data_IF_387807974127
#
_entry.id   IF_387807974127
#
_cell.length_a   1.000
_cell.length_b   1.000
_cell.length_c   1.000
_cell.angle_alpha   90.00
_cell.angle_beta   90.00
_cell.angle_gamma   90.00
#
_symmetry.space_group_name_H-M   'P 1'
#
loop_
_entity.id
_entity.type
_entity.pdbx_description
1 polymer ?
#
# COMPACT_ATOMS: atom_id res chain seq x y z
N UNK A 1 -27.28 38.12 8.12
CA UNK A 1 -27.16 37.25 6.87
C UNK A 1 -25.55 37.09 6.62
N UNK A 2 -25.26 35.83 6.49
CA UNK A 2 -23.53 35.15 6.15
C UNK A 2 -23.25 36.93 5.14
N UNK A 3 -21.91 36.99 5.69
CA UNK A 3 -21.63 38.12 4.38
C UNK A 3 -21.21 37.20 3.03
N UNK A 4 -21.67 37.59 1.72
CA UNK A 4 -21.37 36.93 0.87
C UNK A 4 -20.74 37.65 -0.45
N UNK A 5 -19.82 37.06 -1.19
CA UNK A 5 -18.92 37.55 -2.22
C UNK A 5 -19.51 37.48 -4.09
N UNK A 6 -19.07 38.22 -5.01
CA UNK A 6 -19.73 37.83 -5.65
C UNK A 6 -18.35 37.18 -6.72
N UNK A 7 -18.00 36.28 -7.27
CA UNK A 7 -17.66 35.51 -8.19
C UNK A 7 -18.04 35.06 -9.51
N UNK A 8 -16.74 35.32 -10.04
CA UNK A 8 -17.01 35.02 -12.05
C UNK A 8 -15.85 33.99 -12.63
N UNK A 9 -16.31 32.93 -12.98
CA UNK A 9 -15.42 31.81 -13.63
C UNK A 9 -16.19 31.18 -14.55
N UNK A 10 -15.35 30.66 -15.38
CA UNK A 10 -15.27 29.50 -16.26
C UNK A 10 -15.38 28.29 -15.70
N UNK A 11 -16.20 27.72 -16.35
CA UNK A 11 -17.01 26.03 -15.64
C UNK A 11 -17.40 25.31 -16.73
N UNK A 12 -16.23 24.57 -17.39
CA UNK A 12 -16.75 23.33 -18.54
C UNK A 12 -16.62 24.33 -20.28
N UNK A 13 -16.10 25.90 -20.08
CA UNK A 13 -16.10 26.40 -20.98
C UNK A 13 -17.24 27.48 -20.92
N UNK A 14 -17.93 27.03 -19.98
CA UNK A 14 -19.26 28.10 -19.55
C UNK A 14 -19.40 29.35 -18.54
N UNK A 15 -19.58 30.56 -19.02
CA UNK A 15 -19.27 31.31 -17.81
C UNK A 15 -19.92 31.27 -16.31
N UNK A 16 -19.42 31.09 -15.40
CA UNK A 16 -21.05 31.07 -14.32
C UNK A 16 -20.68 32.10 -13.27
N UNK A 17 -21.51 32.66 -12.91
CA UNK A 17 -21.61 34.27 -12.08
C UNK A 17 -22.43 33.42 -10.71
N UNK A 18 -21.84 33.51 -9.45
CA UNK A 18 -23.03 33.18 -8.16
C UNK A 18 -21.91 34.44 -7.25
N UNK A 19 -23.23 34.17 -6.29
CA UNK A 19 -23.00 34.80 -4.60
C UNK A 19 -22.21 33.59 -3.85
N UNK A 20 -21.18 33.43 -3.13
CA UNK A 20 -20.63 32.45 -2.17
C UNK A 20 -20.65 33.41 -1.07
N UNK A 21 -20.75 32.48 0.22
CA UNK A 21 -20.09 32.54 1.67
C UNK A 21 -18.42 32.96 1.24
N UNK A 22 -17.53 33.26 1.76
CA UNK A 22 -15.86 33.20 1.76
C UNK A 22 -15.41 32.15 2.07
N UNK A 23 -16.19 31.20 2.65
CA UNK A 23 -15.55 29.80 2.99
C UNK A 23 -16.31 28.39 2.26
N UNK A 24 -17.45 29.12 0.88
CA UNK A 24 -17.31 28.06 -0.21
C UNK A 24 -15.96 27.17 -0.27
N UNK A 25 -16.24 26.40 -0.62
CA UNK A 25 -15.26 25.58 -1.32
C UNK A 25 -15.67 25.47 -2.77
N UNK A 26 -14.94 25.11 -3.31
CA UNK A 26 -14.72 25.06 -5.21
C UNK A 26 -15.40 24.05 -5.14
N UNK A 27 -15.36 22.78 -4.57
CA UNK A 27 -15.60 21.88 -4.93
C UNK A 27 -17.36 21.52 -4.53
N UNK A 28 -17.78 22.41 -3.59
CA UNK A 28 -19.50 22.50 -3.22
C UNK A 28 -20.19 23.39 -3.97
N UNK A 29 -19.96 24.11 -4.69
CA UNK A 29 -20.08 24.95 -5.70
C UNK A 29 -20.07 24.48 -7.08
N UNK A 30 -19.24 23.49 -7.72
CA UNK A 30 -19.30 22.29 -8.35
C UNK A 30 -20.61 21.92 -8.45
N UNK A 31 -20.46 20.90 -7.13
CA UNK A 31 -21.26 19.57 -6.96
C UNK A 31 -23.05 20.20 -6.50
N UNK A 32 -22.95 21.28 -5.49
CA UNK A 32 -24.07 21.47 -4.95
C UNK A 32 -24.97 22.56 -5.73
N UNK A 33 -23.91 23.51 -6.02
CA UNK A 33 -24.94 24.85 -6.94
C UNK A 33 -24.62 24.50 -8.25
N UNK A 34 -24.12 24.00 -8.98
CA UNK A 34 -23.64 23.13 -10.58
C UNK A 34 -24.21 22.06 -10.77
N UNK A 35 -24.60 21.52 -10.13
CA UNK A 35 -24.73 19.84 -10.31
C UNK A 35 -23.96 19.27 -10.66
N UNK A 36 -22.76 19.69 -10.91
CA UNK A 36 -21.46 18.82 -11.74
C UNK A 36 -20.57 17.87 -10.47
N UNK A 37 -21.52 16.92 -10.50
CA UNK A 37 -21.06 15.80 -9.71
C UNK A 37 -20.08 14.77 -9.89
N UNK A 38 -19.48 14.95 -11.04
CA UNK A 38 -18.38 13.82 -11.19
C UNK A 38 -16.81 13.66 -10.10
N UNK A 39 -16.87 15.07 -9.43
CA UNK A 39 -15.89 15.41 -8.62
C UNK A 39 -16.71 15.07 -7.32
N UNK A 40 -15.84 13.93 -6.64
CA UNK A 40 -16.15 13.41 -5.33
C UNK A 40 -15.46 14.18 -3.74
N UNK A 41 -16.11 13.83 -2.95
CA UNK A 41 -16.37 14.64 -1.39
C UNK A 41 -15.49 13.50 -0.89
N UNK A 42 -13.92 13.06 -0.57
CA UNK A 42 -13.44 11.63 -0.31
C UNK A 42 -13.00 12.16 1.32
N UNK A 43 -12.18 12.83 1.41
CA UNK A 43 -11.43 13.44 2.78
C UNK A 43 -11.39 14.96 3.25
N UNK A 44 -12.18 15.51 2.18
CA UNK A 44 -12.21 17.44 2.64
C UNK A 44 -10.78 17.87 3.02
N UNK A 45 -9.21 17.06 3.31
CA UNK A 45 -8.36 17.70 3.48
C UNK A 45 -7.16 17.84 2.64
N UNK A 46 -7.55 17.48 1.40
CA UNK A 46 -6.59 17.04 -0.05
C UNK A 46 -5.95 16.14 -0.01
N UNK A 47 -6.07 15.01 0.51
CA UNK A 47 -5.04 13.79 0.75
C UNK A 47 -5.36 12.60 -0.14
N UNK A 48 -7.05 12.68 -0.31
CA UNK A 48 -7.38 11.37 -1.23
C UNK A 48 -7.72 11.65 -2.97
N UNK A 49 -7.13 12.77 -3.62
CA UNK A 49 -7.70 13.50 -4.75
C UNK A 49 -8.77 12.90 -5.31
N UNK A 50 -10.05 12.55 -4.76
CA UNK A 50 -11.03 12.24 -5.51
C UNK A 50 -11.71 13.25 -5.91
N UNK A 51 -11.59 14.64 -5.41
CA UNK A 51 -11.68 15.61 -6.00
C UNK A 51 -11.13 16.95 -6.73
N UNK A 52 -10.08 16.29 -7.33
CA UNK A 52 -9.39 16.65 -8.21
C UNK A 52 -9.75 17.29 -9.64
N UNK A 53 -10.07 18.55 -9.76
CA UNK A 53 -10.29 19.63 -11.19
C UNK A 53 -9.38 19.29 -11.82
N UNK A 54 -9.21 20.66 -13.26
CA UNK A 54 -8.06 21.21 -13.83
C UNK A 54 -8.63 23.11 -13.56
N UNK A 55 -7.70 23.32 -12.86
CA UNK A 55 -8.01 25.26 -12.68
C UNK A 55 -6.96 25.29 -13.30
N UNK A 56 -7.32 26.32 -14.56
CA UNK A 56 -6.40 26.77 -15.03
C UNK A 56 -4.94 26.11 -15.85
N UNK A 57 -5.56 25.08 -16.50
CA UNK A 57 -5.03 23.71 -17.26
C UNK A 57 -4.37 22.90 -16.08
N UNK A 58 -4.49 23.29 -14.96
CA UNK A 58 -3.82 21.87 -13.98
C UNK A 58 -4.16 21.54 -13.30
N UNK A 59 -3.75 20.44 -12.72
CA UNK A 59 -4.88 19.34 -11.54
C UNK A 59 -4.72 20.51 -10.29
N UNK A 60 -5.67 20.51 -9.38
CA UNK A 60 -6.22 20.86 -8.29
C UNK A 60 -7.14 20.11 -7.36
N UNK A 61 -6.52 19.68 -6.09
CA UNK A 61 -7.80 19.84 -5.14
C UNK A 61 -9.15 20.89 -4.85
N UNK A 62 -10.00 20.22 -5.20
CA UNK A 62 -11.30 21.64 -5.18
C UNK A 62 -12.04 22.01 -3.75
N UNK A 63 -11.75 20.61 -3.03
CA UNK A 63 -12.35 20.62 -1.88
C UNK A 63 -11.36 21.59 -0.47
N UNK A 64 -10.08 21.54 -0.75
CA UNK A 64 -9.22 22.67 0.02
C UNK A 64 -8.89 24.40 -1.00
N UNK A 65 -10.18 24.62 -1.81
CA UNK A 65 -9.77 26.21 -2.63
C UNK A 65 -11.20 26.67 -2.44
N UNK A 66 -10.94 27.57 -2.37
CA UNK A 66 -12.05 28.50 -1.66
C UNK A 66 -12.61 28.95 -3.23
N UNK A 67 -14.04 29.09 -3.33
CA UNK A 67 -14.50 29.77 -4.43
C UNK A 67 -14.03 31.13 -4.97
N UNK A 68 -13.77 32.11 -3.94
CA UNK A 68 -13.04 33.30 -3.86
C UNK A 68 -11.81 33.50 -4.50
N UNK A 69 -10.90 32.24 -4.30
CA UNK A 69 -9.75 32.04 -4.69
C UNK A 69 -9.48 31.49 -6.04
N UNK A 70 -10.89 31.33 -6.67
CA UNK A 70 -11.04 30.80 -7.78
C UNK A 70 -11.52 31.64 -9.31
N UNK A 71 -12.00 32.84 -8.78
CA UNK A 71 -12.61 34.10 -9.14
C UNK A 71 -11.47 34.02 -10.23
N UNK A 72 -12.31 34.87 -11.67
CA UNK A 72 -11.88 34.32 -12.75
C UNK A 72 -11.13 32.99 -13.35
N UNK A 73 -11.19 32.26 -12.90
CA UNK A 73 -10.57 31.19 -13.08
C UNK A 73 -10.92 30.45 -14.20
N UNK A 74 -10.45 29.36 -15.17
CA UNK A 74 -10.87 28.46 -15.98
C UNK A 74 -10.98 27.10 -15.57
N UNK A 75 -12.36 26.47 -14.98
CA UNK A 75 -12.03 25.07 -14.23
C UNK A 75 -12.68 24.22 -15.38
N UNK A 76 -12.05 23.32 -15.63
CA UNK A 76 -12.52 22.33 -16.09
C UNK A 76 -13.16 20.51 -15.09
N UNK A 77 -13.91 20.31 -14.83
CA UNK A 77 -14.74 18.98 -14.33
C UNK A 77 -14.30 17.92 -15.33
N UNK A 78 -14.41 16.51 -14.62
CA UNK A 78 -14.77 15.47 -15.61
C UNK A 78 -15.37 15.59 -16.83
N UNK A 79 -16.81 15.97 -16.40
CA UNK A 79 -18.16 16.03 -17.19
C UNK A 79 -17.91 17.22 -18.45
N UNK A 80 -16.18 17.84 -18.21
CA UNK A 80 -16.18 19.19 -18.91
C UNK A 80 -14.84 18.41 -20.47
N UNK A 81 -15.12 16.97 -20.22
CA UNK A 81 -14.21 15.98 -20.81
C UNK A 81 -14.64 14.94 -21.50
N UNK A 82 -15.85 14.69 -21.47
CA UNK A 82 -16.07 13.54 -22.81
C UNK A 82 -15.80 13.92 -24.28
N UNK A 83 -15.59 15.13 -24.45
CA UNK A 83 -15.27 14.97 -26.12
C UNK A 83 -13.87 15.44 -26.21
N UNK A 84 -12.88 15.00 -24.97
CA UNK A 84 -11.65 15.02 -25.16
C UNK A 84 -11.10 13.88 -25.77
N UNK A 85 -9.98 13.57 -26.93
CA UNK A 85 -9.69 12.66 -27.37
C UNK A 85 -8.74 11.69 -26.58
N UNK A 86 -8.04 12.45 -26.18
CA UNK A 86 -7.13 11.88 -24.68
C UNK A 86 -7.98 10.97 -23.67
N UNK A 87 -8.88 11.64 -23.30
CA UNK A 87 -9.74 11.33 -21.77
C UNK A 87 -10.06 9.90 -22.66
N UNK A 88 -11.77 9.89 -24.17
CA UNK A 88 -11.81 8.94 -24.43
C UNK A 88 -10.45 7.79 -24.66
N UNK A 89 -9.77 7.69 -24.97
CA UNK A 89 -8.40 7.14 -24.90
C UNK A 89 -8.02 6.79 -23.60
N UNK A 90 -7.84 6.98 -22.62
CA UNK A 90 -7.76 6.92 -21.62
C UNK A 90 -9.20 6.11 -20.55
N UNK A 91 -10.23 6.72 -20.85
CA UNK A 91 -11.04 5.93 -20.71
C UNK A 91 -11.59 4.36 -21.03
N UNK A 92 -10.83 4.26 -22.49
CA UNK A 92 -10.94 2.79 -23.27
C UNK A 92 -10.19 1.76 -22.66
N UNK A 93 -8.90 2.55 -22.45
CA UNK A 93 -7.73 1.76 -21.56
C UNK A 93 -7.84 1.49 -20.07
N UNK A 94 -8.58 2.45 -19.18
CA UNK A 94 -9.10 1.88 -18.21
C UNK A 94 -9.97 0.79 -18.35
N UNK A 95 -10.88 0.57 -18.91
CA UNK A 95 -11.94 -0.73 -19.20
C UNK A 95 -11.03 -1.74 -19.73
N UNK A 96 -10.31 -1.63 -20.50
CA UNK A 96 -9.49 -2.93 -20.98
C UNK A 96 -8.07 -3.43 -19.52
N UNK A 97 -7.62 -2.63 -19.07
CA UNK A 97 -7.25 -3.28 -17.54
C UNK A 97 -7.99 -3.01 -16.25
N UNK A 98 -9.07 -3.19 -16.32
CA UNK A 98 -10.09 -3.15 -15.26
C UNK A 98 -9.24 -1.84 -14.19
N UNK A 99 -8.83 -0.69 -14.60
CA UNK A 99 -8.44 0.15 -13.96
C UNK A 99 -9.83 1.20 -13.05
N UNK A 100 -10.75 0.29 -13.10
CA UNK A 100 -11.84 0.87 -12.08
C UNK A 100 -12.38 -0.02 -11.26
N UNK A 101 -13.64 -0.16 -10.30
CA UNK A 101 -14.43 -0.80 -9.35
C UNK A 101 -15.43 -0.26 -8.62
N UNK A 102 -15.08 0.40 -7.90
CA UNK A 102 -16.34 1.43 -7.31
C UNK A 102 -16.73 2.76 -8.16
N UNK A 103 -15.79 2.55 -8.63
CA UNK A 103 -15.70 3.90 -10.01
C UNK A 103 -15.70 5.39 -8.79
N UNK A 104 -15.64 5.61 -7.69
CA UNK A 104 -15.44 6.77 -6.51
C UNK A 104 -14.07 7.39 -7.12
N UNK A 105 -12.69 6.79 -6.85
CA UNK A 105 -12.04 7.69 -7.38
C UNK A 105 -11.87 7.84 -8.71
N UNK A 106 -12.23 7.31 -9.76
CA UNK A 106 -12.11 7.32 -11.33
C UNK A 106 -12.05 8.21 -11.73
N UNK A 107 -13.08 9.76 -11.41
CA UNK A 107 -12.75 10.98 -11.93
C UNK A 107 -11.49 11.58 -11.42
N UNK A 108 -11.18 11.70 -10.41
CA UNK A 108 -9.85 12.29 -9.98
C UNK A 108 -8.69 11.82 -10.99
N UNK A 109 -9.05 10.60 -10.68
CA UNK A 109 -8.22 9.44 -11.62
C UNK A 109 -7.19 9.58 -13.31
N UNK A 110 -8.83 10.05 -13.77
CA UNK A 110 -8.95 9.68 -15.06
C UNK A 110 -7.86 11.72 -15.55
N UNK A 111 -8.63 12.57 -14.67
CA UNK A 111 -8.11 14.12 -14.66
C UNK A 111 -6.22 13.74 -14.49
N UNK A 112 -6.17 13.34 -13.34
CA UNK A 112 -4.29 13.17 -12.99
C UNK A 112 -3.73 12.72 -14.26
N UNK A 113 -4.09 10.94 -14.88
CA UNK A 113 -3.68 10.39 -15.69
C UNK A 113 -3.91 11.59 -17.19
N UNK A 114 -4.59 12.60 -17.78
CA UNK A 114 -4.60 13.04 -18.55
C UNK A 114 -3.35 14.36 -18.91
N UNK A 115 -3.10 14.49 -17.10
CA UNK A 115 -2.52 15.39 -16.98
C UNK A 115 -0.69 14.66 -16.86
N UNK A 116 -0.46 13.39 -16.68
CA UNK A 116 0.58 12.72 -16.53
C UNK A 116 0.85 12.63 -18.10
N UNK A 117 -0.37 12.36 -18.87
CA UNK A 117 -0.21 11.74 -20.34
C UNK A 117 0.57 13.06 -21.27
N UNK A 118 -0.17 14.04 -21.05
CA UNK A 118 0.12 15.08 -21.66
C UNK A 118 1.33 15.78 -21.54
N UNK A 119 2.11 15.97 -20.03
CA UNK A 119 2.84 16.74 -19.49
C UNK A 119 4.14 15.57 -19.66
N UNK A 120 3.89 14.94 -19.91
CA UNK A 120 4.90 13.25 -19.50
C UNK A 120 5.40 12.63 -21.27
N UNK A 121 4.34 12.67 -21.66
CA UNK A 121 4.32 11.96 -23.51
C UNK A 121 4.84 10.27 -22.14
N UNK A 122 5.37 9.87 -22.89
CA UNK A 122 5.71 8.04 -22.76
C UNK A 122 6.94 8.18 -21.65
N UNK A 123 6.45 7.26 -20.74
CA UNK A 123 6.64 7.07 -19.30
C UNK A 123 6.81 5.93 -18.50
N UNK A 124 7.89 5.76 -17.64
CA UNK A 124 7.68 4.26 -17.11
C UNK A 124 6.65 4.27 -16.35
N UNK A 125 6.18 3.21 -15.80
CA UNK A 125 4.99 2.93 -14.98
C UNK A 125 5.51 3.05 -13.22
N UNK A 126 7.08 3.31 -12.88
CA UNK A 126 7.58 3.49 -11.79
C UNK A 126 7.18 5.48 -11.46
N UNK A 127 7.27 5.96 -12.86
CA UNK A 127 7.03 7.17 -12.57
C UNK A 127 5.40 7.47 -12.74
N UNK A 128 4.47 6.87 -12.95
CA UNK A 128 3.12 6.74 -13.18
C UNK A 128 2.64 6.74 -11.90
N UNK A 129 3.02 5.72 -11.16
CA UNK A 129 2.72 5.51 -9.40
C UNK A 129 3.57 6.66 -8.48
N UNK A 130 4.44 7.50 -9.07
CA UNK A 130 4.94 8.61 -8.23
C UNK A 130 4.12 9.95 -8.84
N UNK A 131 3.37 9.77 -9.62
CA UNK A 131 2.68 11.03 -10.61
C UNK A 131 1.13 10.77 -9.97
N UNK A 132 1.16 9.51 -9.36
CA UNK A 132 -0.84 9.19 -9.27
C UNK A 132 -0.29 9.04 -7.31
N UNK A 133 0.87 9.23 -6.85
CA UNK A 133 0.46 9.12 -5.15
C UNK A 133 0.08 10.10 -4.61
N UNK A 134 -0.90 10.76 -4.92
CA UNK A 134 -1.67 12.03 -4.59
C UNK A 134 -3.05 11.50 -4.43
N UNK A 135 -3.55 10.34 -5.85
CA UNK A 135 -4.48 9.91 -5.78
C UNK A 135 -5.00 8.48 -4.87
N UNK A 136 -5.94 8.43 -4.26
CA UNK A 136 -6.21 7.05 -3.34
C UNK A 136 -7.23 6.33 -4.22
N UNK A 137 -7.03 5.01 -3.99
CA UNK A 137 -7.95 4.00 -4.55
C UNK A 137 -7.82 2.85 -3.11
N UNK A 138 -9.06 2.87 -3.09
CA UNK A 138 -9.15 1.48 -2.11
C UNK A 138 -9.53 -0.04 -1.98
N UNK A 139 -9.35 0.13 -3.83
CA UNK A 139 -10.54 -1.17 -4.38
C UNK A 139 -9.53 -1.97 -5.41
N UNK A 140 -8.75 -1.19 -6.38
CA UNK A 140 -7.93 -2.04 -7.47
C UNK A 140 -6.87 -2.34 -7.47
N UNK A 141 -6.31 -2.11 -6.37
CA UNK A 141 -4.43 -2.42 -5.87
C UNK A 141 -3.97 -1.39 -7.25
N UNK A 142 -4.11 -0.32 -7.67
CA UNK A 142 -3.24 0.12 -8.73
C UNK A 142 -3.09 -0.35 -10.08
N UNK A 143 -2.84 -1.78 -9.97
CA UNK A 143 -2.05 -2.23 -11.40
C UNK A 143 -2.62 -2.03 -12.38
N UNK A 144 -3.74 -2.44 -12.78
CA UNK A 144 -4.73 -1.99 -13.93
C UNK A 144 -5.22 -0.08 -14.38
N UNK A 145 -4.81 0.39 -12.78
CA UNK A 145 -4.97 1.68 -13.28
C UNK A 145 -3.61 2.30 -14.55
N UNK A 146 -2.60 1.97 -13.35
CA UNK A 146 -0.72 2.13 -14.06
C UNK A 146 -0.85 1.94 -15.48
N UNK A 147 -1.31 0.41 -15.78
CA UNK A 147 -1.33 -0.58 -17.06
C UNK A 147 -1.89 0.85 -18.33
N UNK A 148 -3.48 0.86 -17.64
CA UNK A 148 -4.08 1.95 -18.51
C UNK A 148 -3.17 3.19 -19.01
N UNK A 149 -2.74 3.62 -17.95
CA UNK A 149 -1.90 4.73 -18.07
C UNK A 149 -0.78 4.72 -19.17
N UNK A 150 0.14 3.39 -18.55
CA UNK A 150 1.47 3.13 -19.48
C UNK A 150 0.89 3.05 -20.97
N UNK A 151 -0.69 2.05 -21.23
CA UNK A 151 -0.51 1.89 -22.64
C UNK A 151 -0.82 3.45 -23.40
N UNK A 152 -1.66 4.33 -22.58
CA UNK A 152 -1.77 5.61 -23.56
C UNK A 152 -0.75 6.39 -23.54
N UNK A 153 0.39 6.19 -22.84
CA UNK A 153 1.59 7.06 -22.59
C UNK A 153 2.55 6.42 -23.81
N UNK A 154 1.93 5.23 -24.53
CA UNK A 154 3.14 4.26 -25.28
C UNK A 154 3.48 5.59 -26.90
N UNK A 155 4.28 5.99 -26.80
CA UNK A 155 4.56 6.69 -28.06
C UNK A 155 4.03 7.76 -28.29
N UNK A 156 3.67 8.31 -27.11
CA UNK A 156 3.17 10.12 -27.13
C UNK A 156 4.45 11.04 -26.50
N UNK A 157 4.70 11.89 -27.27
CA UNK A 157 5.46 12.90 -26.88
C UNK A 157 5.04 13.81 -26.39
N UNK A 158 6.20 14.69 -24.70
CA UNK A 158 5.47 15.86 -24.27
C UNK A 158 4.95 16.59 -24.43
N UNK A 159 3.41 17.24 -24.58
CA UNK A 159 3.24 18.88 -25.05
C UNK A 159 3.33 19.50 -24.12
N UNK A 160 4.41 20.80 -24.62
CA UNK A 160 4.63 21.44 -23.81
C UNK A 160 3.40 22.47 -23.20
N UNK A 161 3.54 22.63 -22.12
CA UNK A 161 1.92 22.95 -21.82
C UNK A 161 1.97 24.58 -22.51
N UNK A 162 0.74 24.37 -22.87
CA UNK A 162 0.09 25.51 -23.64
C UNK A 162 -0.55 26.62 -22.52
N UNK A 163 0.49 27.58 -22.54
CA UNK A 163 0.00 28.60 -22.19
C UNK A 163 -0.74 29.70 -23.08
N UNK A 164 -2.17 29.15 -23.09
CA UNK A 164 -2.86 29.63 -24.01
C UNK A 164 -4.37 29.48 -23.45
N UNK A 165 -4.81 29.80 -22.04
CA UNK A 165 -6.00 30.67 -22.74
C UNK A 165 -6.19 31.87 -21.88
N UNK A 166 -5.90 33.40 -23.06
CA UNK A 166 -5.53 34.14 -22.90
C UNK A 166 -6.57 35.44 -21.51
N UNK A 167 -6.10 35.58 -20.31
CA UNK A 167 -6.36 36.91 -19.91
C UNK A 167 -5.12 37.21 -19.94
N UNK A 168 -5.24 38.63 -20.45
CA UNK A 168 -4.11 39.86 -20.31
C UNK A 168 -4.31 40.58 -19.29
N UNK A 169 -3.20 40.29 -18.67
CA UNK A 169 -2.96 41.40 -17.38
C UNK A 169 -1.35 41.40 -16.55
N UNK A 170 -0.91 42.01 -17.25
CA UNK A 170 0.31 42.01 -17.02
C UNK A 170 0.49 42.71 -15.33
N UNK A 171 1.77 41.89 -14.57
CA UNK A 171 2.49 42.32 -13.71
C UNK A 171 3.48 41.21 -13.75
N UNK A 172 4.81 41.65 -13.72
CA UNK A 172 6.31 41.72 -13.52
C UNK A 172 6.72 41.34 -12.24
N UNK A 173 7.40 40.31 -11.75
CA UNK A 173 8.88 40.40 -11.38
C UNK A 173 9.22 39.35 -10.22
N UNK A 174 10.51 38.68 -11.09
CA UNK A 174 11.62 38.38 -10.57
C UNK A 174 11.38 36.79 -9.97
N UNK A 175 12.22 36.22 -10.16
CA UNK A 175 12.70 34.80 -9.65
C UNK A 175 14.54 34.87 -9.29
N UNK A 176 14.75 34.94 -8.18
CA UNK A 176 16.42 34.61 -8.17
C UNK A 176 16.71 33.40 -7.91
N UNK A 177 17.28 32.60 -8.69
CA UNK A 177 18.02 31.18 -8.93
C UNK A 177 19.29 30.73 -7.80
N UNK A 178 18.98 29.84 -6.81
CA UNK A 178 19.76 29.45 -6.27
C UNK A 178 20.42 27.80 -6.47
N UNK A 179 21.49 27.85 -7.27
CA UNK A 179 21.87 26.28 -7.33
C UNK A 179 22.21 25.75 -6.05
N UNK A 180 22.12 24.47 -6.13
CA UNK A 180 22.88 23.66 -4.81
C UNK A 180 23.20 22.19 -5.47
N UNK A 181 24.14 22.38 -5.30
CA UNK A 181 25.78 21.19 -5.56
C UNK A 181 25.25 19.92 -5.32
N UNK A 182 25.34 18.67 -5.66
CA UNK A 182 24.61 17.45 -4.92
C UNK A 182 26.41 16.81 -4.74
N UNK A 183 26.72 16.20 -3.62
CA UNK A 183 28.13 15.59 -2.98
C UNK A 183 27.67 14.20 -2.90
N UNK A 184 28.11 13.01 -3.57
CA UNK A 184 28.30 11.25 -3.19
C UNK A 184 28.57 11.23 -1.59
N UNK A 185 28.20 10.17 -1.15
CA UNK A 185 28.90 9.42 -0.29
C UNK A 185 29.06 8.23 -0.42
N UNK A 186 30.26 7.35 0.24
CA UNK A 186 30.57 6.04 -0.09
C UNK A 186 30.18 4.65 0.65
N UNK A 187 30.13 3.72 -0.24
CA UNK A 187 29.86 2.37 0.44
C UNK A 187 29.76 1.53 2.02
N UNK A 188 28.74 1.03 2.15
CA UNK A 188 28.89 -0.12 3.12
C UNK A 188 28.44 -1.04 3.07
N UNK A 189 29.02 -2.35 3.72
CA UNK A 189 28.79 -3.45 3.38
C UNK A 189 27.15 -4.24 3.24
N UNK A 190 27.18 -4.82 2.36
CA UNK A 190 25.96 -5.82 1.80
C UNK A 190 25.56 -7.42 2.86
N UNK A 191 24.52 -7.04 3.38
CA UNK A 191 23.59 -8.33 3.63
C UNK A 191 22.39 -8.34 3.56
N UNK A 192 21.98 -8.97 1.84
CA UNK A 192 20.79 -8.61 1.69
C UNK A 192 19.89 -9.76 1.71
N UNK A 193 18.66 -10.01 2.72
CA UNK A 193 17.59 -10.80 2.46
C UNK A 193 16.94 -10.92 1.01
N UNK A 194 17.25 -11.84 0.57
CA UNK A 194 16.47 -11.84 -0.91
C UNK A 194 14.77 -11.50 -1.09
N UNK A 195 14.43 -10.60 -2.06
CA UNK A 195 12.93 -10.06 -2.00
C UNK A 195 12.39 -11.33 -2.39
N UNK A 196 10.98 -11.05 -1.72
CA UNK A 196 9.80 -12.00 -1.82
C UNK A 196 9.07 -11.58 -3.32
N UNK A 197 8.81 -12.83 -3.51
CA UNK A 197 7.86 -12.94 -4.80
C UNK A 197 6.30 -12.48 -4.32
N UNK A 198 5.34 -11.62 -5.35
CA UNK A 198 4.01 -11.37 -4.84
C UNK A 198 3.01 -12.59 -4.82
N UNK A 199 2.62 -12.59 -3.61
CA UNK A 199 1.78 -13.49 -3.18
C UNK A 199 0.76 -13.98 -3.82
N UNK A 200 0.27 -15.52 -4.57
CA UNK A 200 -1.17 -15.81 -5.59
C UNK A 200 -2.17 -15.54 -4.94
N UNK A 201 -3.14 -14.83 -5.09
CA UNK A 201 -4.37 -15.09 -4.79
C UNK A 201 -5.30 -16.45 -4.11
N UNK A 202 -4.92 -17.01 -3.20
CA UNK A 202 -5.64 -18.01 -2.06
C UNK A 202 -7.43 -17.87 -1.24
N UNK A 203 -8.25 -18.43 -1.87
CA UNK A 203 -9.80 -19.18 -0.93
C UNK A 203 -9.98 -16.98 -0.60
N UNK A 204 -11.49 -17.11 -0.74
CA UNK A 204 -12.01 -15.57 -1.06
C UNK A 204 -12.30 -15.38 0.33
N UNK A 205 -11.27 -14.17 0.78
CA UNK A 205 -10.94 -13.99 2.49
C UNK A 205 -9.95 -14.19 3.54
N UNK A 206 -9.23 -14.96 2.57
CA UNK A 206 -7.56 -15.16 3.00
C UNK A 206 -6.77 -14.18 2.45
N UNK A 207 -6.27 -14.30 3.63
CA UNK A 207 -4.16 -13.66 3.45
C UNK A 207 -3.15 -14.73 2.67
N UNK A 208 -2.57 -14.96 1.93
CA UNK A 208 -1.07 -15.44 2.12
C UNK A 208 -0.11 -15.03 1.64
N UNK A 209 1.34 -15.26 2.51
CA UNK A 209 2.39 -14.88 2.23
C UNK A 209 3.24 -16.97 2.24
N UNK A 210 4.04 -16.21 1.02
CA UNK A 210 5.69 -17.35 1.03
C UNK A 210 6.76 -16.74 1.36
N UNK A 211 7.19 -17.69 1.74
CA UNK A 211 8.86 -17.22 2.71
C UNK A 211 9.70 -18.67 2.15
N UNK A 212 11.21 -18.07 1.81
CA UNK A 212 11.93 -18.81 1.20
C UNK A 212 12.87 -19.00 2.67
N UNK A 213 13.41 -19.55 3.38
CA UNK A 213 14.62 -19.22 4.18
C UNK A 213 15.88 -20.26 3.75
N UNK A 214 16.84 -19.85 4.32
CA UNK A 214 18.16 -20.39 3.71
C UNK A 214 18.83 -20.80 4.89
N UNK A 215 19.06 -22.38 5.25
CA UNK A 215 19.46 -22.50 6.12
C UNK A 215 20.74 -23.86 6.31
N UNK A 216 21.78 -23.41 7.00
CA UNK A 216 23.54 -24.50 6.78
C UNK A 216 23.10 -25.95 7.35
N UNK A 217 22.42 -26.17 7.64
CA UNK A 217 21.67 -27.84 8.20
C UNK A 217 21.44 -28.44 6.75
N UNK A 218 21.90 -29.44 7.50
CA UNK A 218 21.21 -30.46 6.15
C UNK A 218 19.77 -30.55 6.01
N UNK A 219 19.21 -31.09 5.20
CA UNK A 219 17.50 -31.50 4.84
C UNK A 219 17.06 -31.94 5.91
N UNK A 220 17.93 -33.54 6.36
CA UNK A 220 17.44 -34.42 7.07
C UNK A 220 17.01 -33.82 8.89
N UNK A 221 17.85 -33.00 9.21
CA UNK A 221 18.29 -32.88 10.38
C UNK A 221 17.12 -31.89 10.63
N UNK A 222 16.89 -30.79 9.76
CA UNK A 222 16.06 -29.55 9.44
C UNK A 222 14.54 -30.13 9.59
N UNK A 223 14.19 -31.02 9.22
CA UNK A 223 12.56 -32.09 9.15
C UNK A 223 12.57 -32.72 10.35
N UNK A 224 13.59 -33.09 10.82
CA UNK A 224 13.99 -33.81 12.21
C UNK A 224 13.30 -33.10 13.44
N UNK A 225 14.00 -32.03 13.28
CA UNK A 225 13.39 -30.15 14.22
C UNK A 225 12.14 -30.05 14.15
N UNK A 226 11.48 -29.45 12.62
CA UNK A 226 10.28 -29.36 12.77
C UNK A 226 9.18 -30.50 12.54
N UNK A 227 9.34 -31.23 12.84
CA UNK A 227 8.92 -32.75 13.55
C UNK A 227 8.50 -32.60 15.28
N UNK A 228 9.52 -31.90 15.76
CA UNK A 228 9.30 -31.27 17.38
C UNK A 228 8.72 -30.42 17.62
N UNK A 229 7.39 -29.81 17.84
CA UNK A 229 6.73 -28.90 17.89
C UNK A 229 6.64 -27.90 18.57
N UNK A 230 7.09 -28.27 20.06
CA UNK A 230 7.44 -27.88 21.20
C UNK A 230 8.71 -26.89 21.53
N UNK A 231 10.01 -27.24 20.18
CA UNK A 231 11.13 -26.38 20.02
C UNK A 231 10.49 -25.70 18.57
N UNK A 232 9.92 -26.30 17.70
CA UNK A 232 9.37 -25.37 16.95
C UNK A 232 8.92 -24.26 17.46
N UNK A 233 7.91 -24.18 18.10
CA UNK A 233 6.97 -22.82 19.12
C UNK A 233 7.93 -22.38 19.89
N UNK A 234 9.03 -23.00 20.64
CA UNK A 234 10.07 -21.77 21.11
C UNK A 234 11.14 -20.95 20.01
N UNK A 235 11.02 -21.37 18.86
CA UNK A 235 11.39 -20.55 17.96
C UNK A 235 10.84 -19.34 17.60
N UNK A 236 9.54 -19.27 17.83
CA UNK A 236 8.67 -18.56 17.04
C UNK A 236 8.09 -17.52 18.32
N UNK A 237 8.15 -16.24 18.26
CA UNK A 237 8.47 -14.89 19.50
C UNK A 237 6.38 -15.33 20.13
N UNK A 238 6.21 -15.29 21.21
CA UNK A 238 5.32 -15.32 21.66
C UNK A 238 4.30 -16.25 21.58
N UNK A 239 4.48 -17.47 21.30
CA UNK A 239 4.15 -19.14 20.86
C UNK A 239 4.44 -19.75 22.01
N UNK A 240 2.80 -20.65 22.23
CA UNK A 240 3.04 -21.81 23.42
C UNK A 240 2.64 -22.76 23.36
N UNK A 241 2.94 -23.93 22.82
CA UNK A 241 1.85 -25.05 22.62
C UNK A 241 1.87 -25.32 24.17
N UNK A 242 0.71 -25.49 24.64
CA UNK A 242 -0.08 -26.14 25.59
C UNK A 242 -0.39 -27.56 25.39
N UNK A 243 -0.80 -28.21 24.72
CA UNK A 243 -1.21 -29.63 24.87
C UNK A 243 -0.75 -30.58 23.10
N UNK A 244 -0.50 -31.01 23.19
CA UNK A 244 -0.06 -32.25 21.80
C UNK A 244 -0.72 -33.69 22.17
N UNK A 245 -1.75 -34.16 21.11
CA UNK A 245 -2.26 -35.08 21.51
C UNK A 245 -2.57 -36.15 19.91
N UNK A 246 -1.90 -36.92 19.12
CA UNK A 246 -1.43 -37.20 18.05
C UNK A 246 -1.20 -36.05 16.95
N UNK A 247 -2.21 -35.59 16.23
CA UNK A 247 -2.28 -34.70 15.14
C UNK A 247 -2.84 -33.69 15.79
N UNK A 248 -2.99 -33.67 16.89
CA UNK A 248 -4.34 -32.12 17.28
C UNK A 248 -2.92 -31.59 18.24
N UNK A 249 -3.20 -29.81 18.12
CA UNK A 249 -2.21 -29.41 18.91
C UNK A 249 -3.03 -27.91 19.43
N UNK A 250 -2.96 -27.78 20.96
CA UNK A 250 -3.72 -26.56 21.77
C UNK A 250 -2.54 -25.97 21.92
N UNK A 251 -2.28 -24.49 21.66
CA UNK A 251 -1.41 -23.36 22.10
C UNK A 251 -2.20 -22.44 22.27
N UNK A 252 -1.29 -21.17 22.60
CA UNK A 252 -1.15 -19.69 22.86
C UNK A 252 -0.18 -18.83 22.30
N UNK A 253 -1.10 -17.94 21.59
CA UNK A 253 0.11 -16.72 21.25
C UNK A 253 -0.43 -15.66 21.39
N UNK A 254 0.78 -14.37 22.02
CA UNK A 254 0.83 -13.26 22.54
C UNK A 254 1.43 -12.46 21.29
N UNK A 255 1.01 -11.59 20.65
CA UNK A 255 1.71 -10.46 19.89
C UNK A 255 0.94 -8.93 20.56
N UNK A 256 2.02 -7.90 20.00
CA UNK A 256 1.52 -7.21 19.64
C UNK A 256 1.45 -6.30 18.06
N UNK A 257 0.31 -6.00 17.88
CA UNK A 257 -0.39 -5.28 16.96
C UNK A 257 -0.25 -3.34 16.93
N UNK A 258 1.29 -2.71 16.90
CA UNK A 258 1.21 -1.14 17.19
C UNK A 258 0.58 -1.49 18.68
N UNK A 259 -0.14 0.02 19.04
CA UNK A 259 -0.10 -0.25 20.38
C UNK A 259 -1.59 -1.07 21.03
N UNK A 260 -1.75 -2.31 20.33
CA UNK A 260 -2.62 -3.38 20.81
C UNK A 260 -1.98 -4.71 21.00
N UNK A 261 -2.12 -5.21 22.28
CA UNK A 261 -1.92 -6.33 22.65
C UNK A 261 -2.87 -7.27 22.34
N UNK A 262 -2.59 -8.39 21.49
CA UNK A 262 -3.86 -9.50 21.50
C UNK A 262 -3.16 -11.07 21.97
N UNK A 263 -4.22 -11.58 22.25
CA UNK A 263 -3.86 -13.44 22.80
C UNK A 263 -4.54 -14.40 22.55
N UNK A 264 -4.05 -14.72 21.66
CA UNK A 264 -4.72 -16.18 21.45
C UNK A 264 -5.13 -17.16 21.55
N UNK A 265 -5.98 -17.70 22.35
CA UNK A 265 -5.98 -19.29 22.37
C UNK A 265 -7.01 -20.44 21.34
N UNK A 266 -6.04 -20.52 20.91
CA UNK A 266 -6.55 -21.87 19.72
C UNK A 266 -5.86 -23.55 19.79
N UNK A 267 -6.71 -23.91 19.06
CA UNK A 267 -6.40 -25.69 18.40
C UNK A 267 -6.37 -25.81 16.90
N UNK A 268 -5.31 -26.77 16.92
CA UNK A 268 -5.27 -26.75 15.36
C UNK A 268 -4.83 -28.51 15.03
N UNK A 269 -4.77 -28.67 13.78
CA UNK A 269 -4.14 -30.30 12.97
C UNK A 269 -2.96 -29.98 12.32
N UNK A 270 -2.30 -31.04 12.47
CA UNK A 270 -0.88 -31.27 11.91
C UNK A 270 -0.88 -32.19 11.34
N UNK A 271 0.09 -32.44 10.04
CA UNK A 271 -0.24 -33.39 9.47
C UNK A 271 1.60 -33.14 8.82
N UNK A 272 1.98 -34.53 8.40
CA UNK A 272 3.57 -34.12 8.31
C UNK A 272 3.86 -35.48 6.91
N UNK A 273 4.00 -35.36 5.97
CA UNK A 273 4.70 -36.48 5.09
C UNK A 273 5.94 -37.05 4.71
N UNK A 274 6.71 -37.59 5.73
CA UNK A 274 7.96 -38.24 5.42
C UNK A 274 8.63 -38.32 4.43
N UNK A 275 7.91 -38.65 3.78
CA UNK A 275 8.39 -38.96 2.53
C UNK A 275 9.09 -37.75 1.04
N UNK A 276 8.20 -36.75 1.63
CA UNK A 276 8.12 -35.57 0.76
C UNK A 276 8.68 -34.18 1.47
N UNK A 277 8.72 -34.31 2.47
CA UNK A 277 9.58 -33.60 3.54
C UNK A 277 8.60 -32.38 3.71
N UNK A 278 7.22 -32.76 3.45
CA UNK A 278 6.40 -30.99 3.81
C UNK A 278 5.16 -32.07 4.74
N UNK A 279 5.44 -30.81 5.62
CA UNK A 279 4.17 -30.87 6.35
C UNK A 279 3.26 -29.40 6.18
N UNK A 280 1.69 -29.45 6.98
CA UNK A 280 0.95 -28.49 6.83
C UNK A 280 0.11 -28.81 8.30
N UNK A 281 -0.24 -27.22 9.04
CA UNK A 281 -0.70 -27.26 10.35
C UNK A 281 -1.57 -26.04 9.63
N UNK A 282 -2.97 -26.79 10.23
CA UNK A 282 -4.17 -25.58 9.90
C UNK A 282 -4.46 -25.54 12.03
N UNK A 283 -5.27 -24.08 11.75
CA UNK A 283 -5.15 -23.92 13.33
C UNK A 283 -6.51 -22.92 13.49
N UNK A 284 -7.30 -22.51 14.71
CA UNK A 284 -8.48 -21.82 14.80
C UNK A 284 -8.01 -21.11 16.22
N UNK A 285 -8.32 -19.98 16.43
CA UNK A 285 -8.12 -19.23 17.85
C UNK A 285 -8.99 -18.43 17.80
N UNK A 286 -9.34 -17.49 19.40
CA UNK A 286 -10.07 -16.83 19.44
C UNK A 286 -9.04 -15.65 20.71
N UNK A 287 -9.24 -14.50 20.05
CA UNK A 287 -8.54 -13.22 20.84
C UNK A 287 -9.23 -13.51 21.95
N UNK A 288 -8.70 -13.19 23.44
CA UNK A 288 -9.42 -12.83 25.04
C UNK A 288 -9.75 -11.72 24.81
N UNK A 289 -9.46 -10.52 24.09
CA UNK A 289 -9.86 -9.01 24.88
C UNK A 289 -10.32 -8.45 23.12
N UNK A 290 -10.38 -8.73 22.31
CA UNK A 290 -11.18 -7.96 21.32
C UNK A 290 -12.44 -8.88 20.52
N UNK A 291 -12.12 -10.17 21.61
CA UNK A 291 -13.43 -11.14 20.83
C UNK A 291 -13.38 -11.64 19.40
N UNK A 292 -12.11 -11.46 18.42
CA UNK A 292 -11.85 -11.57 17.20
C UNK A 292 -11.39 -12.87 17.33
N UNK A 293 -11.73 -13.46 16.03
CA UNK A 293 -11.45 -15.14 15.69
C UNK A 293 -10.13 -15.01 14.17
N UNK A 294 -9.44 -16.02 14.42
CA UNK A 294 -8.24 -16.20 13.18
C UNK A 294 -8.03 -17.72 13.09
N UNK A 295 -8.37 -17.87 11.99
CA UNK A 295 -8.07 -19.34 11.31
C UNK A 295 -7.20 -18.94 10.64
N UNK A 296 -5.69 -19.91 10.14
CA UNK A 296 -4.40 -20.03 9.86
C UNK A 296 -4.12 -21.59 9.17
N UNK A 297 -3.49 -21.60 8.22
CA UNK A 297 -2.55 -22.35 7.67
C UNK A 297 -1.62 -22.42 7.52
N UNK A 298 -0.71 -23.28 7.83
CA UNK A 298 0.95 -23.33 7.44
C UNK A 298 1.19 -24.33 6.71
N UNK A 299 2.14 -24.17 5.52
CA UNK A 299 2.37 -25.43 4.71
C UNK A 299 4.18 -25.37 4.28
N UNK A 300 4.96 -26.23 4.64
CA UNK A 300 6.15 -26.19 4.57
C UNK A 300 7.12 -27.26 3.99
N UNK A 301 7.74 -26.88 3.00
CA UNK A 301 8.51 -28.38 3.06
C UNK A 301 10.15 -28.01 2.98
N UNK A 302 10.87 -28.69 3.19
CA UNK A 302 12.38 -29.24 3.24
C UNK A 302 13.05 -29.75 2.10
N UNK A 303 13.75 -28.29 1.28
CA UNK A 303 14.42 -28.68 0.42
C UNK A 303 16.21 -28.92 0.10
N UNK A 304 17.09 -29.98 -0.66
CA UNK A 304 17.82 -29.58 -0.89
C UNK A 304 18.43 -27.93 -1.26
N UNK A 305 19.56 -27.51 -0.70
CA UNK A 305 19.78 -26.03 -0.84
C UNK A 305 20.31 -26.08 -2.22
N UNK A 306 19.97 -24.74 -3.23
CA UNK A 306 20.35 -24.25 -4.31
C UNK A 306 21.84 -24.59 -4.78
N UNK A 307 22.28 -25.05 -5.17
CA UNK A 307 24.18 -25.27 -5.85
C UNK A 307 24.66 -24.44 -5.44
N UNK A 308 24.79 -23.30 -4.27
CA UNK A 308 25.95 -22.42 -3.57
C UNK A 308 26.51 -22.83 -2.46
N UNK A 309 26.16 -23.93 -1.57
CA UNK A 309 25.97 -24.49 -0.19
C UNK A 309 26.04 -26.05 -0.57
N UNK A 310 26.80 -26.95 -0.50
CA UNK A 310 26.60 -27.87 -0.74
C UNK A 310 26.33 -29.37 0.19
N UNK A 311 25.86 -28.29 1.30
CA UNK A 311 25.62 -29.28 2.39
C UNK A 311 24.12 -28.14 3.57
N UNK A 312 23.55 -27.38 3.00
CA UNK A 312 22.39 -26.53 2.94
C UNK A 312 21.20 -26.83 2.73
N UNK A 313 20.18 -26.28 3.36
CA UNK A 313 18.70 -26.83 3.14
C UNK A 313 17.84 -25.42 2.80
N UNK A 314 17.10 -25.50 2.02
CA UNK A 314 15.87 -24.21 2.09
C UNK A 314 14.42 -24.86 2.78
N UNK A 315 14.13 -24.30 3.16
CA UNK A 315 12.71 -24.12 3.78
C UNK A 315 12.21 -23.31 3.14
N UNK A 316 11.07 -24.08 2.22
CA UNK A 316 9.49 -22.71 1.90
C UNK A 316 8.49 -22.79 2.70
N UNK A 317 7.98 -22.03 3.29
CA UNK A 317 7.09 -21.77 4.28
C UNK A 317 5.95 -20.92 3.22
N UNK A 318 4.88 -21.65 3.20
CA UNK A 318 3.28 -20.98 2.91
C UNK A 318 2.40 -20.39 4.21
N UNK A 319 2.16 -19.05 4.45
CA UNK A 319 0.97 -19.36 5.72
C UNK A 319 -0.01 -18.21 5.16
N UNK A 320 -1.24 -18.95 5.70
CA UNK A 320 -2.73 -17.75 4.60
C UNK A 320 -3.01 -18.03 6.32
N UNK A 321 -4.18 -17.25 6.02
CA UNK A 321 -4.90 -16.67 7.06
C UNK A 321 -5.89 -16.16 7.13
N UNK A 322 -6.85 -16.11 8.07
CA UNK A 322 -7.99 -14.88 7.78
C UNK A 322 -8.72 -14.35 9.27
N UNK A 323 -9.03 -13.08 9.44
CA UNK A 323 -9.51 -12.70 10.39
C UNK A 323 -10.82 -12.36 10.67
N UNK A 324 -11.65 -12.36 11.48
CA UNK A 324 -12.91 -11.87 11.66
C UNK A 324 -13.08 -11.40 13.04
N UNK A 325 -14.37 -10.45 12.67
CA UNK A 325 -14.43 -9.54 14.00
C UNK A 325 -13.64 -8.40 13.95
N UNK A 326 -13.25 -7.95 15.37
CA UNK A 326 -12.94 -6.07 15.38
C UNK A 326 -11.51 -6.18 15.05
N UNK A 327 -10.67 -7.37 15.00
CA UNK A 327 -9.51 -7.30 14.12
C UNK A 327 -9.75 -7.52 12.97
N UNK A 328 -10.81 -7.60 11.79
CA UNK A 328 -10.95 -8.42 10.78
C UNK A 328 -10.33 -6.98 9.44
N UNK A 329 -10.48 -5.56 10.56
CA UNK A 329 -10.30 -4.28 10.03
C UNK A 329 -8.63 -3.94 9.66
N UNK A 330 -7.99 -4.77 10.23
CA UNK A 330 -6.48 -4.72 10.27
C UNK A 330 -6.05 -5.90 9.04
N UNK A 331 -7.16 -6.87 8.38
CA UNK A 331 -6.61 -8.13 7.65
C UNK A 331 -6.39 -7.74 6.54
N UNK A 332 -5.92 -6.17 6.28
CA UNK A 332 -6.02 -5.71 4.74
C UNK A 332 -4.95 -4.19 4.89
N UNK A 333 -4.04 -4.20 5.10
CA UNK A 333 -2.93 -3.45 4.94
C UNK A 333 -1.35 -3.86 5.60
N UNK A 334 -0.58 -3.42 4.58
CA UNK A 334 1.29 -3.87 5.16
C UNK A 334 1.34 -3.89 6.68
N UNK A 335 0.92 -3.91 7.57
CA UNK A 335 1.16 -4.00 8.48
C UNK A 335 0.70 -5.76 9.58
N UNK A 336 -0.02 -6.02 9.08
CA UNK A 336 -0.06 -7.71 8.97
C UNK A 336 0.63 -7.98 8.43
N UNK A 337 1.53 -8.06 7.02
CA UNK A 337 2.65 -8.79 6.40
C UNK A 337 3.79 -8.55 7.07
N UNK A 338 4.32 -6.96 7.27
CA UNK A 338 5.03 -6.90 7.63
C UNK A 338 5.64 -7.77 9.04
N UNK A 339 4.73 -7.88 10.03
CA UNK A 339 4.54 -8.65 11.14
C UNK A 339 4.63 -10.26 11.04
N UNK A 340 3.93 -10.63 10.35
CA UNK A 340 4.47 -11.97 9.57
C UNK A 340 5.78 -12.47 8.76
N UNK A 341 6.00 -11.45 8.37
CA UNK A 341 7.89 -10.75 8.11
C UNK A 341 8.65 -11.19 8.81
N UNK A 342 8.49 -10.55 9.78
CA UNK A 342 9.46 -10.06 11.19
C UNK A 342 9.43 -11.39 11.73
N UNK A 343 7.96 -11.78 11.91
CA UNK A 343 7.90 -13.60 12.63
C UNK A 343 8.90 -14.39 12.29
N UNK A 344 8.48 -14.30 10.67
CA UNK A 344 9.25 -15.58 9.62
C UNK A 344 11.08 -15.07 10.07
N UNK A 345 11.20 -13.96 9.71
CA UNK A 345 12.66 -13.71 10.03
C UNK A 345 13.03 -14.36 11.28
N UNK A 346 12.50 -13.75 12.54
CA UNK A 346 13.02 -14.41 13.92
C UNK A 346 13.07 -15.53 14.16
N UNK A 347 11.76 -16.49 13.43
CA UNK A 347 11.60 -18.18 13.28
C UNK A 347 12.82 -18.68 12.85
N UNK A 348 13.50 -17.96 11.49
CA UNK A 348 14.40 -18.89 11.15
C UNK A 348 15.78 -18.49 11.33
N UNK A 349 16.06 -17.32 11.92
CA UNK A 349 17.42 -16.90 12.72
C UNK A 349 16.97 -17.70 14.06
N UNK A 350 16.09 -17.93 14.80
CA UNK A 350 16.02 -18.73 15.98
C UNK A 350 16.12 -20.37 15.69
N UNK A 351 15.34 -21.18 14.54
CA UNK A 351 16.00 -21.97 14.19
C UNK A 351 17.17 -22.42 13.92
N UNK A 352 18.00 -21.36 13.46
CA UNK A 352 19.07 -21.88 12.53
C UNK A 352 20.14 -21.74 14.78
N UNK A 353 20.00 -20.78 15.09
CA UNK A 353 20.65 -21.12 16.74
C UNK A 353 19.86 -22.28 17.46
N UNK A 354 19.06 -22.84 17.41
CA UNK A 354 18.41 -24.36 17.94
C UNK A 354 19.08 -25.23 17.26
N UNK A 355 19.29 -25.30 15.84
CA UNK A 355 20.15 -26.12 15.51
C UNK A 355 21.86 -26.44 15.69
N UNK A 356 22.10 -25.36 15.73
CA UNK A 356 23.83 -25.25 15.84
C UNK A 356 23.87 -25.07 17.84
N UNK A 357 22.96 -24.94 18.51
CA UNK A 357 23.07 -25.41 19.97
C UNK A 357 23.24 -23.89 21.05
N UNK A 358 22.83 -22.72 19.88
CA UNK A 358 23.12 -21.54 20.60
C UNK A 358 21.92 -20.70 20.88
N UNK A 359 21.93 -20.18 21.91
CA UNK A 359 20.74 -19.48 22.80
C UNK A 359 19.78 -18.98 21.97
N UNK A 360 18.35 -19.49 22.44
CA UNK A 360 17.04 -18.95 21.46
C UNK A 360 17.03 -17.52 21.94
N UNK A 361 16.75 -16.21 20.99
CA UNK A 361 16.80 -15.20 21.75
C UNK A 361 14.46 -14.94 21.60
N UNK A 362 14.25 -14.80 22.89
CA UNK A 362 12.84 -14.73 22.97
C UNK A 362 12.85 -12.90 23.14
N UNK A 363 12.89 -11.88 21.98
CA UNK A 363 13.13 -11.08 21.70
C UNK A 363 11.04 -10.61 21.57
N UNK A 364 10.76 -10.00 22.14
CA UNK A 364 9.50 -9.87 22.37
C UNK A 364 9.13 -8.67 21.07
N UNK A 365 8.46 -8.83 20.36
CA UNK A 365 8.37 -8.35 18.95
C UNK A 365 8.08 -6.78 20.08
N UNK A 366 9.59 -5.92 19.65
CA UNK A 366 9.58 -4.11 19.96
C UNK A 366 8.32 -3.69 19.63
N UNK A 367 7.12 -3.35 20.47
CA UNK A 367 6.39 -2.45 19.81
C UNK A 367 7.12 -0.87 19.17
N UNK A 368 6.81 -0.86 18.13
CA UNK A 368 7.39 0.51 17.43
C UNK A 368 7.10 1.70 17.85
N UNK A 369 7.78 1.95 18.65
CA UNK A 369 7.85 3.11 19.60
C UNK A 369 7.72 4.42 18.90
N UNK A 370 6.42 5.13 19.08
CA UNK A 370 6.04 6.46 18.36
C UNK A 370 7.76 7.30 18.25
N UNK A 371 8.40 7.14 19.17
CA UNK A 371 9.62 7.42 19.55
C UNK A 371 11.16 7.40 18.77
N UNK A 372 10.43 6.07 18.40
CA UNK A 372 11.33 5.48 17.53
C UNK A 372 11.18 5.98 16.27
N UNK A 373 9.85 6.03 15.76
CA UNK A 373 9.71 6.46 14.64
C UNK A 373 9.77 8.03 14.37
N UNK A 374 9.39 8.83 15.17
CA UNK A 374 9.93 10.39 15.22
C UNK A 374 11.14 10.78 15.41
N UNK A 375 11.99 9.66 16.26
CA UNK A 375 13.54 10.18 16.22
C UNK A 375 14.37 9.45 14.80
N UNK A 376 13.58 8.83 13.90
CA UNK A 376 13.84 8.35 12.36
C UNK A 376 13.49 9.76 11.90
N UNK A 377 12.58 10.19 11.88
CA UNK A 377 12.05 11.54 11.28
C UNK A 377 13.01 12.57 11.77
N UNK A 378 13.64 12.79 12.68
CA UNK A 378 14.27 13.75 13.50
C UNK A 378 15.93 13.35 12.55
N UNK A 379 16.07 12.88 12.72
CA UNK A 379 17.19 11.91 12.23
C UNK A 379 17.34 12.07 10.80
N UNK A 380 16.63 12.29 9.80
CA UNK A 380 16.24 11.94 8.49
C UNK A 380 16.62 13.85 8.35
N UNK A 381 15.96 14.97 8.88
CA UNK A 381 16.29 16.03 9.01
C UNK A 381 16.92 16.96 9.68
N UNK A 382 18.21 16.51 10.18
CA UNK A 382 19.35 16.90 11.11
C UNK A 382 20.19 15.86 10.23
N UNK A 383 19.84 15.51 9.09
CA UNK A 383 21.38 14.87 8.10
C UNK A 383 20.93 15.59 6.73
N UNK A 384 19.63 16.35 6.55
CA UNK A 384 19.50 17.23 5.21
C UNK A 384 20.06 18.28 5.41
#
# INVERSE_FOLDING_TARGET
MPTTIDVSLSVNGQPVRRQAEPRMQLLELLRDDLNLTGAHVGCEQGVCGACTVIVNGKPQRSCISYVGDADGSAVTTIEGLDNDPLMNELRAAFTRHHGLQCGFCTPGMLITARDIVTRLGDVSAARIREELSGNLCRCTGYVGIVEAIQETCAGKTPVAASAAIAASGARTETSSSIAVTETAAPPRPSSTPATSAAGKPSRQGWTSIEQRLQLVSAPADVWAKLANFQEVARCLPGAEITAIEGEHIEGRMHMALGPMKVAFKGEGQVHLDAATHQGTMTGRGRDTGSGSAAEGEVIWRVLPADDTHATGSTLLVTLSWRLSGRLAQFNRAGLVQDIVQRLAADFAANLDNAMTGAPVSSSQVKPISVWSLLWSILKSRLKG
#
